data_IF_317228418429
#
_entry.id   IF_317228418429
#
_cell.length_a   1.000
_cell.length_b   1.000
_cell.length_c   1.000
_cell.angle_alpha   90.00
_cell.angle_beta   90.00
_cell.angle_gamma   90.00
#
_symmetry.space_group_name_H-M   'P 1'
#
loop_
_entity.id
_entity.type
_entity.pdbx_description
1 polymer ?
#
# COMPACT_ATOMS: atom_id res chain seq x y z
N UNK A 1 19.36 19.25 10.55
CA UNK A 1 18.19 17.95 10.01
C UNK A 1 19.15 18.53 8.46
N UNK A 2 18.82 17.72 7.31
CA UNK A 2 19.44 17.92 6.26
C UNK A 2 18.83 17.53 4.89
N UNK A 3 18.12 18.72 4.63
CA UNK A 3 16.44 19.24 3.98
C UNK A 3 17.07 17.95 2.31
N UNK A 4 17.96 18.61 1.87
CA UNK A 4 17.77 17.41 0.84
C UNK A 4 18.26 16.17 0.48
N UNK A 5 18.54 15.37 2.26
CA UNK A 5 18.14 13.96 2.24
C UNK A 5 16.55 13.62 2.43
N UNK A 6 15.73 14.32 2.63
CA UNK A 6 14.48 14.18 3.24
C UNK A 6 13.67 14.56 1.81
N UNK A 7 13.97 15.68 1.42
CA UNK A 7 13.33 15.54 -0.22
C UNK A 7 13.20 14.57 -1.05
N UNK A 8 14.80 13.81 -1.33
CA UNK A 8 14.96 12.90 -1.90
C UNK A 8 14.41 11.62 -1.77
N UNK A 9 14.36 11.36 -0.01
CA UNK A 9 13.58 10.07 0.49
C UNK A 9 12.07 10.42 -0.23
N UNK A 10 11.27 11.54 -0.26
CA UNK A 10 9.92 12.09 -0.31
C UNK A 10 9.69 11.71 -1.83
N UNK A 11 10.48 12.12 -2.50
CA UNK A 11 10.09 11.31 -4.02
C UNK A 11 10.18 9.94 -4.24
N UNK A 12 11.22 9.73 -3.68
CA UNK A 12 11.15 8.00 -3.82
C UNK A 12 9.92 7.61 -3.18
N UNK A 13 9.35 7.71 -1.86
CA UNK A 13 7.65 7.49 -1.40
C UNK A 13 6.96 8.18 -2.57
N UNK A 14 6.71 9.31 -3.27
CA UNK A 14 6.16 9.40 -3.98
C UNK A 14 5.89 8.23 -4.91
N UNK A 15 6.89 8.17 -5.64
CA UNK A 15 7.21 7.45 -6.81
C UNK A 15 6.50 6.20 -6.76
N UNK A 16 6.92 5.48 -5.15
CA UNK A 16 6.50 3.84 -4.99
C UNK A 16 4.90 4.30 -4.32
N UNK A 17 4.55 5.18 -3.73
CA UNK A 17 2.89 5.58 -3.69
C UNK A 17 2.14 5.90 -4.76
N UNK A 18 2.53 6.05 -5.95
CA UNK A 18 2.27 6.75 -7.20
C UNK A 18 1.68 5.11 -7.67
N UNK A 19 2.70 3.92 -8.02
CA UNK A 19 2.72 2.55 -8.15
C UNK A 19 2.29 2.05 -7.54
N UNK A 20 2.06 1.72 -5.92
CA UNK A 20 1.06 1.25 -5.50
C UNK A 20 -0.20 1.39 -5.34
N UNK A 21 -0.52 3.21 -5.84
CA UNK A 21 -2.17 3.86 -5.58
C UNK A 21 -2.62 3.66 -7.05
N UNK A 22 -2.36 3.28 -8.21
CA UNK A 22 -2.44 3.32 -9.37
C UNK A 22 -2.56 1.59 -9.67
N UNK A 23 -1.60 0.29 -9.14
CA UNK A 23 -1.87 -0.73 -9.06
C UNK A 23 -2.98 -1.35 -8.68
N UNK A 24 -3.15 -0.55 -7.23
CA UNK A 24 -4.16 -0.84 -6.79
C UNK A 24 -5.89 -0.86 -7.06
N UNK A 25 -5.80 0.52 -7.59
CA UNK A 25 -6.95 0.92 -7.92
C UNK A 25 -7.62 0.20 -9.26
N UNK A 26 -6.13 -0.15 -10.22
CA UNK A 26 -6.24 -1.30 -11.18
C UNK A 26 -6.96 -2.57 -11.23
N UNK A 27 -6.48 -3.08 -10.00
CA UNK A 27 -6.89 -4.06 -9.70
C UNK A 27 -8.24 -3.96 -9.28
N UNK A 28 -8.61 -3.08 -8.67
CA UNK A 28 -10.22 -3.32 -7.93
C UNK A 28 -11.19 -2.90 -9.12
N UNK A 29 -10.50 -1.78 -10.28
CA UNK A 29 -11.74 -1.74 -10.92
C UNK A 29 -11.64 -2.82 -11.90
N UNK A 30 -10.52 -3.92 -12.03
CA UNK A 30 -10.56 -5.05 -13.15
C UNK A 30 -11.65 -5.95 -12.50
N UNK A 31 -11.57 -6.00 -11.24
CA UNK A 31 -12.35 -7.16 -10.61
C UNK A 31 -13.92 -6.81 -10.05
N UNK A 32 -13.90 -5.48 -10.12
CA UNK A 32 -15.24 -5.28 -9.87
C UNK A 32 -15.84 -4.70 -11.87
N UNK A 33 -15.05 -5.12 -12.68
CA UNK A 33 -16.16 -5.10 -14.02
C UNK A 33 -15.84 -6.61 -14.55
N UNK A 34 -15.62 -7.58 -14.11
CA UNK A 34 -15.42 -8.38 -13.78
C UNK A 34 -16.64 -9.32 -13.13
N UNK A 35 -17.04 -9.00 -12.16
CA UNK A 35 -18.17 -8.78 -11.59
C UNK A 35 -19.45 -8.32 -12.22
N UNK A 36 -19.31 -7.32 -12.48
CA UNK A 36 -20.56 -6.57 -13.26
C UNK A 36 -21.04 -6.93 -14.58
N UNK A 37 -19.94 -8.01 -15.29
CA UNK A 37 -19.79 -8.44 -16.23
C UNK A 37 -19.77 -7.52 -17.94
N UNK A 38 -19.47 -6.22 -17.20
CA UNK A 38 -19.32 -5.33 -18.19
C UNK A 38 -18.24 -5.02 -19.46
N UNK A 39 -18.08 -5.71 -20.42
CA UNK A 39 -16.82 -5.58 -21.22
C UNK A 39 -16.05 -4.63 -21.42
N UNK A 40 -16.56 -3.18 -21.27
CA UNK A 40 -16.36 -2.05 -21.52
C UNK A 40 -15.79 -0.59 -20.53
N UNK A 41 -15.05 -0.41 -20.46
CA UNK A 41 -14.67 0.86 -19.56
C UNK A 41 -14.72 1.92 -19.93
N UNK A 42 -15.85 2.68 -19.35
CA UNK A 42 -16.20 4.00 -19.89
C UNK A 42 -14.99 5.21 -19.54
N UNK A 43 -14.90 5.82 -20.33
CA UNK A 43 -13.42 6.89 -20.52
C UNK A 43 -13.88 7.92 -19.40
N UNK A 44 -15.31 8.52 -18.71
CA UNK A 44 -15.59 8.87 -17.52
C UNK A 44 -15.10 8.64 -16.10
N UNK A 45 -15.30 6.78 -16.49
CA UNK A 45 -15.24 5.94 -15.31
C UNK A 45 -13.62 6.15 -15.27
N UNK A 46 -12.53 5.60 -15.69
CA UNK A 46 -11.15 5.73 -15.79
C UNK A 46 -10.36 7.09 -15.15
N UNK A 47 -11.18 8.16 -16.24
CA UNK A 47 -10.94 9.43 -15.59
C UNK A 47 -10.90 9.98 -14.04
N UNK A 48 -12.35 9.52 -13.65
CA UNK A 48 -12.61 9.31 -12.26
C UNK A 48 -11.58 8.78 -11.69
N UNK A 49 -11.04 7.55 -11.96
CA UNK A 49 -10.41 6.65 -11.13
C UNK A 49 -8.83 7.03 -11.14
N UNK A 50 -7.85 8.08 -12.36
CA UNK A 50 -7.17 8.59 -11.68
C UNK A 50 -6.94 10.02 -11.29
N UNK A 51 -7.86 10.73 -10.73
CA UNK A 51 -8.37 11.43 -9.84
C UNK A 51 -8.16 10.99 -8.60
N UNK A 52 -8.94 9.98 -8.54
CA UNK A 52 -9.28 8.92 -7.06
C UNK A 52 -7.94 8.78 -6.66
N UNK A 53 -6.86 8.22 -7.78
CA UNK A 53 -5.72 7.39 -7.66
C UNK A 53 -4.19 8.81 -6.64
N UNK A 54 -4.35 9.83 -7.18
CA UNK A 54 -3.55 10.78 -6.75
C UNK A 54 -4.13 11.53 -5.39
N UNK A 55 -5.45 11.28 -4.75
CA UNK A 55 -5.90 10.85 -3.50
C UNK A 55 -4.95 10.15 -2.60
N UNK A 56 -5.39 8.54 -3.05
CA UNK A 56 -4.64 7.35 -2.76
C UNK A 56 -3.36 7.68 -2.07
N UNK A 57 -2.13 8.18 -3.28
CA UNK A 57 -1.13 8.75 -3.53
C UNK A 57 -0.79 9.62 -2.21
N UNK A 58 -1.63 10.63 -2.01
CA UNK A 58 -1.39 11.45 -0.85
C UNK A 58 -1.73 10.92 0.54
N UNK A 59 -2.73 9.81 0.89
CA UNK A 59 -2.52 9.03 1.67
C UNK A 59 -1.35 8.20 2.18
N UNK A 60 -0.98 7.74 1.25
CA UNK A 60 0.33 6.96 0.97
C UNK A 60 1.17 7.54 1.52
N UNK A 61 1.62 8.96 0.51
CA UNK A 61 2.78 9.43 1.45
C UNK A 61 2.56 10.34 2.95
N UNK A 62 1.77 10.77 3.12
CA UNK A 62 1.48 10.78 4.29
C UNK A 62 1.38 9.55 5.54
N UNK A 63 1.02 8.42 5.55
CA UNK A 63 1.38 7.80 6.16
C UNK A 63 3.04 7.14 6.00
N UNK A 64 3.39 7.20 4.91
CA UNK A 64 4.33 6.82 5.17
C UNK A 64 5.99 7.68 5.31
N UNK A 65 6.04 9.18 5.16
CA UNK A 65 6.49 10.29 5.36
C UNK A 65 6.53 10.23 6.46
N UNK A 66 8.01 10.88 7.34
CA UNK A 66 8.42 10.93 8.40
C UNK A 66 7.83 12.10 9.43
N UNK A 67 7.25 13.05 8.83
CA UNK A 67 6.89 14.08 9.13
C UNK A 67 5.42 13.95 9.96
N UNK A 68 4.78 12.48 9.71
CA UNK A 68 3.62 12.41 10.96
C UNK A 68 3.52 11.17 11.66
N UNK A 69 4.68 10.64 11.34
CA UNK A 69 4.73 9.05 12.38
C UNK A 69 6.52 8.35 12.29
N UNK A 70 7.10 9.71 13.61
CA UNK A 70 8.28 9.15 13.77
C UNK A 70 8.62 7.39 14.35
N UNK A 71 7.44 6.95 15.15
CA UNK A 71 7.97 6.14 16.38
C UNK A 71 7.32 4.92 15.41
N UNK A 72 6.65 4.82 14.95
CA UNK A 72 5.96 3.64 14.81
C UNK A 72 6.47 2.75 13.50
N UNK A 73 6.59 1.20 13.49
CA UNK A 73 7.04 0.01 12.98
C UNK A 73 6.18 0.29 11.15
N UNK A 74 6.66 -0.49 10.83
CA UNK A 74 6.27 -0.22 9.29
C UNK A 74 4.84 -1.02 8.91
N UNK A 75 4.47 -2.56 10.16
CA UNK A 75 3.20 -2.72 10.31
C UNK A 75 2.19 -1.95 10.45
N UNK A 76 2.49 -1.51 11.71
CA UNK A 76 1.23 -0.29 12.27
C UNK A 76 1.17 0.92 11.04
N UNK A 77 2.25 1.26 10.33
CA UNK A 77 2.08 2.75 9.21
C UNK A 77 0.79 1.67 8.40
N UNK A 78 1.24 0.09 7.94
CA UNK A 78 0.76 -0.28 7.10
C UNK A 78 -0.92 -0.57 7.39
N UNK A 79 -1.12 -0.48 8.85
CA UNK A 79 -2.33 -0.67 9.23
C UNK A 79 -3.35 0.51 9.03
N UNK A 80 -2.59 1.74 9.38
CA UNK A 80 -3.11 2.99 9.28
C UNK A 80 -3.09 3.69 8.40
N UNK A 81 -2.41 2.99 6.83
CA UNK A 81 -2.93 3.87 5.63
C UNK A 81 -3.67 2.28 4.80
N UNK A 82 -3.76 1.23 5.38
CA UNK A 82 -5.01 0.40 5.14
C UNK A 82 -6.13 1.03 5.47
N UNK A 83 -6.56 1.59 7.06
CA UNK A 83 -7.93 1.70 7.49
C UNK A 83 -7.97 3.09 6.25
N UNK A 84 -6.86 4.16 6.33
CA UNK A 84 -7.04 5.17 5.53
C UNK A 84 -7.70 5.41 4.28
N UNK A 85 -7.21 4.73 3.49
CA UNK A 85 -7.40 3.80 1.96
C UNK A 85 -8.81 2.94 2.17
N UNK A 86 -9.34 2.93 2.95
CA UNK A 86 -10.74 1.81 3.29
C UNK A 86 -11.64 2.66 2.94
N UNK A 87 -11.63 3.97 3.84
CA UNK A 87 -12.79 4.94 4.02
C UNK A 87 -11.95 5.58 2.68
N UNK A 88 -11.08 5.90 2.01
CA UNK A 88 -11.35 6.47 0.97
C UNK A 88 -12.02 6.14 -0.12
N UNK A 89 -12.08 4.66 -0.36
CA UNK A 89 -12.37 3.84 -1.16
C UNK A 89 -14.01 3.22 -1.35
N UNK A 90 -14.53 3.78 0.18
CA UNK A 90 -15.89 3.81 0.09
C UNK A 90 -16.79 4.91 -0.47
N UNK A 91 -16.19 5.98 -0.50
CA UNK A 91 -16.19 7.64 -1.06
C UNK A 91 -16.34 7.32 -2.33
N UNK A 92 -14.84 6.44 -2.90
CA UNK A 92 -14.80 6.56 -4.38
C UNK A 92 -15.60 5.24 -5.00
N UNK A 93 -16.34 4.45 -3.95
CA UNK A 93 -17.21 3.45 -4.64
C UNK A 93 -18.76 3.84 -4.79
N UNK A 94 -18.73 4.73 -3.26
CA UNK A 94 -20.21 5.72 -3.78
C UNK A 94 -20.40 6.66 -4.90
N UNK A 95 -19.18 7.16 -5.11
CA UNK A 95 -19.18 8.23 -6.16
C UNK A 95 -19.19 7.62 -7.74
N UNK A 96 -19.02 6.75 -7.81
CA UNK A 96 -19.08 5.34 -8.98
C UNK A 96 -20.59 4.82 -9.40
N UNK A 97 -21.77 5.40 -7.88
CA UNK A 97 -22.86 4.42 -8.20
C UNK A 97 -22.53 2.71 -7.91
N UNK A 98 -21.26 2.20 -7.90
CA UNK A 98 -22.09 1.06 -6.96
C UNK A 98 -22.69 0.36 -5.95
N UNK A 99 -22.41 1.41 -4.63
CA UNK A 99 -23.16 1.19 -3.78
C UNK A 99 -24.08 1.91 -3.15
N UNK A 100 -25.13 2.23 -4.71
CA UNK A 100 -25.92 3.16 -3.90
C UNK A 100 -27.25 2.64 -3.64
N UNK A 101 -27.84 1.43 -3.74
CA UNK A 101 -28.79 0.92 -2.44
C UNK A 101 -28.21 -0.06 -1.24
N UNK A 102 -28.59 -0.08 -0.21
CA UNK A 102 -28.14 -1.02 1.16
C UNK A 102 -28.46 -2.24 0.81
N UNK A 103 -29.13 -2.46 -0.58
CA UNK A 103 -29.75 -3.88 -0.98
C UNK A 103 -28.72 -5.14 -1.32
N UNK A 104 -27.34 -4.44 -1.85
CA UNK A 104 -26.17 -5.01 -2.31
C UNK A 104 -25.39 -5.74 -1.10
N UNK A 105 -25.71 -6.01 0.06
CA UNK A 105 -24.80 -6.21 0.98
C UNK A 105 -23.67 -7.34 0.33
N UNK A 106 -24.33 -8.23 -0.41
CA UNK A 106 -22.78 -9.29 -1.03
C UNK A 106 -21.94 -8.42 -1.71
N UNK A 107 -22.15 -7.54 -2.69
CA UNK A 107 -21.17 -6.71 -3.12
C UNK A 107 -20.28 -6.42 -1.99
N UNK A 108 -20.65 -5.76 -0.71
CA UNK A 108 -19.94 -5.11 0.04
C UNK A 108 -19.14 -6.07 0.76
N UNK A 109 -19.83 -7.78 1.11
CA UNK A 109 -19.04 -8.66 1.70
C UNK A 109 -17.83 -8.77 0.41
N UNK A 110 -18.21 -8.81 -0.57
CA UNK A 110 -16.66 -9.07 -1.90
C UNK A 110 -16.09 -8.61 -1.90
N UNK A 111 -16.07 -6.98 -1.48
CA UNK A 111 -15.45 -5.72 -1.44
C UNK A 111 -14.45 -5.75 0.11
N UNK A 112 -15.24 -6.19 1.18
CA UNK A 112 -14.43 -5.97 2.25
C UNK A 112 -13.59 -7.39 2.20
N UNK A 113 -13.85 -8.70 1.52
CA UNK A 113 -12.87 -9.76 1.26
C UNK A 113 -11.53 -9.61 0.26
N UNK A 114 -12.05 -8.26 -0.72
CA UNK A 114 -11.17 -8.44 -1.60
C UNK A 114 -9.93 -7.72 -0.59
N UNK A 115 -10.06 -6.36 0.30
CA UNK A 115 -9.18 -5.57 1.06
C UNK A 115 -8.47 -6.58 2.03
N UNK A 116 -9.11 -7.63 2.55
CA UNK A 116 -8.38 -8.04 3.36
C UNK A 116 -7.73 -9.23 2.51
N UNK A 117 -7.97 -9.85 1.83
CA UNK A 117 -7.11 -10.22 0.82
C UNK A 117 -5.83 -9.73 0.62
N UNK A 118 -6.07 -8.80 0.05
CA UNK A 118 -4.87 -7.78 -0.24
C UNK A 118 -4.04 -7.52 0.86
N UNK A 119 -4.73 -7.43 1.94
CA UNK A 119 -3.80 -6.62 2.99
C UNK A 119 -2.92 -7.75 3.48
N UNK A 120 -3.50 -9.02 3.52
CA UNK A 120 -2.60 -10.56 3.59
C UNK A 120 -1.79 -10.45 2.66
N UNK A 121 -1.60 -10.54 1.96
CA UNK A 121 -0.23 -10.42 0.76
C UNK A 121 0.01 -9.26 1.28
N UNK A 122 -0.06 -8.12 1.49
CA UNK A 122 0.84 -7.39 1.70
C UNK A 122 1.66 -7.28 3.35
N UNK A 123 1.49 -7.67 4.08
CA UNK A 123 1.69 -8.88 5.45
C UNK A 123 2.68 -10.07 5.13
N UNK A 124 2.43 -10.46 4.18
CA UNK A 124 2.92 -11.81 3.80
C UNK A 124 4.40 -11.33 2.96
N UNK A 125 4.17 -10.43 2.18
CA UNK A 125 5.47 -9.95 1.55
C UNK A 125 6.52 -9.29 2.00
N UNK A 126 5.59 -8.47 3.77
CA UNK A 126 6.38 -7.53 4.45
C UNK A 126 7.42 -8.76 5.34
N UNK A 127 6.48 -9.38 5.56
CA UNK A 127 6.74 -10.61 6.63
C UNK A 127 8.38 -11.28 5.90
N UNK A 128 7.99 -11.51 4.60
CA UNK A 128 9.10 -12.59 3.90
C UNK A 128 10.58 -11.56 3.45
N UNK A 129 10.40 -9.62 3.29
CA UNK A 129 10.99 -9.17 3.38
C UNK A 129 12.01 -9.13 4.47
N UNK A 130 11.41 -8.86 5.50
CA UNK A 130 11.69 -8.85 7.01
C UNK A 130 12.77 -10.09 7.65
N UNK A 131 12.08 -11.48 7.21
CA UNK A 131 12.72 -12.35 7.39
C UNK A 131 14.63 -12.90 5.95
N UNK A 132 14.51 -12.19 5.26
CA UNK A 132 15.83 -12.23 4.28
C UNK A 132 16.85 -10.69 4.98
N UNK A 133 15.92 -9.68 5.25
CA UNK A 133 16.80 -8.82 6.21
C UNK A 133 17.33 -9.28 7.08
N UNK A 134 16.99 -9.88 8.22
CA UNK A 134 17.35 -10.37 9.21
C UNK A 134 18.24 -11.35 9.45
N UNK A 135 17.69 -12.37 7.99
CA UNK A 135 18.98 -13.23 7.79
C UNK A 135 20.77 -12.51 7.10
N UNK A 136 20.40 -11.50 6.71
CA UNK A 136 21.69 -10.89 5.61
C UNK A 136 22.23 -9.94 7.05
N UNK A 137 21.50 -9.46 7.83
CA UNK A 137 22.26 -8.45 9.37
C UNK A 137 22.78 -9.80 10.09
N UNK A 138 22.59 -11.10 10.40
CA UNK A 138 23.26 -11.99 11.24
C UNK A 138 24.33 -12.52 10.29
N UNK A 139 24.39 -12.64 9.13
CA UNK A 139 25.54 -13.17 8.43
C UNK A 139 26.26 -12.22 8.19
N UNK A 140 26.06 -10.49 8.44
CA UNK A 140 27.07 -9.65 8.49
C UNK A 140 27.84 -10.04 10.07
N UNK A 141 27.14 -10.17 10.97
CA UNK A 141 27.30 -10.00 12.28
C UNK A 141 28.64 -11.02 12.59
N UNK A 142 28.15 -12.48 11.90
CA UNK A 142 28.78 -13.48 12.45
C UNK A 142 30.30 -13.40 11.60
N UNK A 143 30.08 -12.59 10.19
CA UNK A 143 31.77 -12.15 9.78
C UNK A 143 32.32 -11.15 10.10
N UNK A 144 31.32 -10.05 10.88
CA UNK A 144 32.24 -9.04 12.08
C UNK A 144 33.12 -10.21 13.01
N UNK A 145 32.74 -10.91 13.83
CA UNK A 145 33.07 -11.47 14.74
C UNK A 145 34.04 -12.52 14.54
N UNK A 146 33.94 -13.35 13.09
CA UNK A 146 34.71 -13.74 12.78
C UNK A 146 35.90 -13.05 12.59
N UNK A 147 36.11 -12.11 11.88
CA UNK A 147 37.07 -10.98 11.43
C UNK A 147 38.24 -10.59 13.16
N UNK A 148 36.70 -10.39 13.85
CA UNK A 148 37.36 -9.99 15.09
C UNK A 148 38.35 -10.82 16.05
N UNK A 149 37.87 -12.48 15.49
CA UNK A 149 38.57 -13.62 16.14
C UNK A 149 39.92 -13.59 15.46
N UNK A 150 40.14 -13.75 13.58
CA UNK A 150 41.27 -13.74 13.44
C UNK A 150 42.36 -12.40 13.46
N UNK A 151 41.92 -11.06 14.28
CA UNK A 151 43.00 -10.78 14.42
C UNK A 151 43.32 -10.70 16.01
N UNK A 152 42.34 -11.18 16.93
CA UNK A 152 43.02 -11.64 18.11
C UNK A 152 43.93 -12.76 18.14
N UNK A 153 44.43 -13.76 17.65
CA UNK A 153 44.70 -15.07 17.81
C UNK A 153 46.52 -14.47 17.01
#
# INVERSE_FOLDING_TARGET
MNTKKELKTFFIWLRNGTCFAVTWFLILELIVSWISGTDTISVVNLTKTIVWTLGGVLIFCVAFTRLFIRRFGFTARLTIFMLAITFYEILFFYSIGLFGDISYLHQWLLFFSIILCLYFICLVIYGSYRKKKCELYTLALQQYQQERRTINE
#
